data_IF_825441587406
#
_entry.id   IF_825441587406
#
_cell.length_a   1.000
_cell.length_b   1.000
_cell.length_c   1.000
_cell.angle_alpha   90.00
_cell.angle_beta   90.00
_cell.angle_gamma   90.00
#
_symmetry.space_group_name_H-M   'P 1'
#
loop_
_entity.id
_entity.type
_entity.pdbx_description
1 polymer ?
#
# COMPACT_ATOMS: atom_id res chain seq x y z
N UNK A 1 33.57 9.26 -11.66
CA UNK A 1 32.39 7.98 -11.75
C UNK A 1 32.74 7.54 -10.66
N UNK A 2 30.99 7.39 -10.05
CA UNK A 2 31.51 6.31 -8.35
C UNK A 2 31.66 4.81 -8.63
N UNK A 3 32.57 4.41 -8.13
CA UNK A 3 32.79 2.64 -7.94
C UNK A 3 31.63 2.50 -7.34
N UNK A 4 30.63 1.40 -8.37
CA UNK A 4 29.13 1.07 -7.56
C UNK A 4 30.54 0.06 -7.03
N UNK A 5 29.80 -0.65 -5.52
CA UNK A 5 30.12 -1.49 -4.74
C UNK A 5 29.82 -3.39 -5.65
N UNK A 6 29.92 -3.80 -5.41
CA UNK A 6 30.03 -5.14 -6.37
C UNK A 6 28.86 -5.85 -5.18
N UNK A 7 28.53 -5.81 -3.99
CA UNK A 7 27.35 -5.93 -3.06
C UNK A 7 26.38 -5.34 -2.93
N UNK A 8 26.24 -3.84 -3.58
CA UNK A 8 25.02 -3.13 -3.18
C UNK A 8 24.13 -3.88 -4.47
N UNK A 9 24.38 -4.50 -5.34
CA UNK A 9 23.02 -5.45 -6.39
C UNK A 9 22.56 -6.35 -5.64
N UNK A 10 23.24 -7.11 -4.16
CA UNK A 10 22.96 -8.90 -4.04
C UNK A 10 21.22 -8.37 -2.97
N UNK A 11 21.45 -7.43 -2.44
CA UNK A 11 20.38 -7.34 -1.60
C UNK A 11 19.28 -6.89 -1.66
N UNK A 12 18.91 -5.71 -3.00
CA UNK A 12 17.74 -5.43 -3.44
C UNK A 12 17.26 -6.39 -4.79
N UNK A 13 17.21 -7.11 -4.10
CA UNK A 13 16.13 -8.55 -4.93
C UNK A 13 14.73 -8.00 -4.95
N UNK A 14 14.27 -7.83 -4.05
CA UNK A 14 12.68 -7.40 -3.81
C UNK A 14 12.45 -6.84 -4.88
N UNK A 15 12.14 -7.00 -6.05
CA UNK A 15 11.47 -6.37 -7.29
C UNK A 15 12.19 -6.74 -8.75
N UNK A 16 13.32 -7.58 -8.93
CA UNK A 16 13.74 -8.05 -10.31
C UNK A 16 13.68 -9.58 -10.11
N UNK A 17 13.56 -9.83 -11.46
CA UNK A 17 13.06 -10.97 -12.02
C UNK A 17 14.62 -12.04 -11.36
N UNK A 18 14.61 -13.21 -11.23
CA UNK A 18 15.52 -14.01 -11.64
C UNK A 18 15.80 -14.08 -12.49
N UNK A 19 17.38 -14.24 -13.14
CA UNK A 19 17.68 -15.03 -14.92
C UNK A 19 17.67 -16.03 -14.89
N UNK A 20 18.22 -16.72 -13.97
CA UNK A 20 18.27 -18.75 -14.19
C UNK A 20 16.74 -18.82 -12.83
N UNK A 21 16.41 -19.60 -13.13
CA UNK A 21 14.91 -20.84 -12.60
C UNK A 21 14.82 -22.10 -12.61
N UNK A 22 14.67 -22.94 -11.66
CA UNK A 22 13.72 -23.66 -11.77
C UNK A 22 12.61 -23.90 -11.55
N UNK A 23 11.55 -23.83 -13.02
CA UNK A 23 10.46 -24.21 -12.49
C UNK A 23 9.39 -25.08 -11.42
N UNK A 24 10.38 -26.21 -11.29
CA UNK A 24 9.50 -27.05 -10.20
C UNK A 24 9.83 -26.74 -8.74
N UNK A 25 11.42 -26.10 -8.29
CA UNK A 25 11.02 -25.65 -7.46
C UNK A 25 9.94 -25.17 -6.60
N UNK A 26 9.60 -25.42 -5.58
CA UNK A 26 8.44 -24.88 -4.83
C UNK A 26 7.59 -24.56 -5.04
N UNK A 27 6.89 -25.02 -6.56
CA UNK A 27 5.85 -25.16 -7.04
C UNK A 27 4.57 -25.66 -6.43
N UNK A 28 4.66 -26.16 -5.83
CA UNK A 28 3.05 -26.58 -4.78
C UNK A 28 3.21 -25.74 -3.53
N UNK A 29 3.68 -24.68 -3.36
CA UNK A 29 4.10 -23.53 -2.34
C UNK A 29 3.40 -22.86 -3.37
N UNK A 30 3.57 -22.12 -4.28
CA UNK A 30 3.42 -21.20 -5.02
C UNK A 30 1.84 -21.43 -5.57
N UNK A 31 1.37 -22.27 -6.13
CA UNK A 31 0.53 -23.10 -6.38
C UNK A 31 -0.74 -22.49 -5.59
N UNK A 32 -0.11 -22.74 -3.86
CA UNK A 32 -1.47 -22.53 -3.12
C UNK A 32 -1.45 -20.84 -2.73
N UNK A 33 0.09 -20.24 -2.62
CA UNK A 33 0.22 -18.88 -2.35
C UNK A 33 -0.99 -18.49 -3.42
N UNK A 34 -1.02 -18.86 -4.93
CA UNK A 34 -1.91 -18.04 -5.68
C UNK A 34 -3.46 -18.33 -5.51
N UNK A 35 -3.53 -19.78 -5.15
CA UNK A 35 -5.19 -19.68 -5.02
C UNK A 35 -5.62 -19.10 -3.39
N UNK A 36 -4.52 -18.31 -2.64
CA UNK A 36 -4.99 -17.72 -1.62
C UNK A 36 -5.23 -15.97 -1.79
N UNK A 37 -4.07 -15.93 -2.82
CA UNK A 37 -4.09 -14.16 -3.10
C UNK A 37 -5.03 -13.82 -4.13
N UNK A 38 -5.52 -14.82 -5.24
CA UNK A 38 -6.43 -14.65 -6.11
C UNK A 38 -7.70 -14.81 -6.08
N UNK A 39 -8.28 -13.83 -4.88
CA UNK A 39 -9.19 -13.69 -4.19
C UNK A 39 -9.91 -12.21 -4.39
N UNK A 40 -11.26 -12.17 -4.38
CA UNK A 40 -12.19 -10.79 -4.82
C UNK A 40 -11.60 -10.02 -3.71
N UNK A 41 -11.45 -8.68 -3.65
CA UNK A 41 -11.02 -7.65 -2.76
C UNK A 41 -11.86 -7.35 -1.43
N UNK A 42 -13.29 -7.51 -2.10
CA UNK A 42 -13.89 -8.03 -0.86
C UNK A 42 -14.12 -9.03 0.08
N UNK A 43 -13.53 -9.93 0.01
CA UNK A 43 -12.66 -10.47 0.54
C UNK A 43 -11.30 -10.67 1.91
N UNK A 44 -11.89 -10.91 3.23
CA UNK A 44 -11.06 -10.88 4.04
C UNK A 44 -9.30 -11.09 3.36
N UNK A 45 -8.44 -10.69 3.99
CA UNK A 45 -6.79 -10.90 3.83
C UNK A 45 -6.29 -12.04 4.57
N UNK A 46 -5.84 -12.91 4.54
CA UNK A 46 -5.19 -14.09 5.05
C UNK A 46 -3.80 -13.79 6.11
N UNK A 47 -3.63 -14.57 7.17
CA UNK A 47 -2.46 -14.23 7.30
C UNK A 47 -1.69 -15.64 7.12
N UNK A 48 -0.56 -15.84 6.20
CA UNK A 48 0.41 -16.64 5.84
C UNK A 48 1.48 -16.55 6.37
N UNK A 49 1.87 -17.72 6.83
CA UNK A 49 3.28 -18.34 7.47
C UNK A 49 3.90 -19.00 6.46
N UNK A 50 4.79 -18.77 5.95
CA UNK A 50 5.99 -19.30 4.92
C UNK A 50 7.07 -19.67 5.17
N UNK A 51 7.41 -21.13 6.34
CA UNK A 51 8.55 -21.60 6.81
C UNK A 51 9.18 -22.29 5.49
N UNK A 52 10.17 -22.01 6.36
CA UNK A 52 11.86 -22.74 5.56
C UNK A 52 12.72 -23.77 6.71
N UNK A 53 13.27 -24.93 6.23
CA UNK A 53 13.92 -25.51 7.53
C UNK A 53 15.24 -25.02 7.35
N UNK A 54 15.60 -24.03 6.52
CA UNK A 54 16.95 -22.99 6.91
C UNK A 54 16.77 -21.95 5.77
N UNK A 55 17.44 -21.02 5.83
CA UNK A 55 17.76 -20.07 5.06
C UNK A 55 18.32 -20.35 3.66
N UNK A 56 18.32 -20.25 2.21
CA UNK A 56 18.35 -20.60 0.90
C UNK A 56 17.59 -21.39 0.58
N UNK A 57 16.38 -22.07 1.07
CA UNK A 57 14.82 -22.47 0.83
C UNK A 57 14.62 -21.83 -0.30
N UNK A 58 15.03 -20.72 -0.81
CA UNK A 58 14.23 -20.04 -2.42
C UNK A 58 12.54 -19.59 -1.80
N UNK A 59 12.64 -19.39 -0.60
CA UNK A 59 11.00 -17.69 0.14
C UNK A 59 11.52 -17.06 -0.68
N UNK A 60 12.27 -15.95 -0.51
CA UNK A 60 12.62 -14.85 -1.05
C UNK A 60 12.03 -14.96 -2.45
N UNK A 61 12.86 -15.82 -2.93
CA UNK A 61 12.48 -16.08 -4.92
C UNK A 61 10.88 -16.25 -5.09
N UNK A 62 10.26 -17.41 -4.42
CA UNK A 62 9.44 -17.50 -4.53
C UNK A 62 8.48 -15.97 -3.97
N UNK A 63 8.38 -15.13 -3.11
CA UNK A 63 7.93 -14.15 -2.94
C UNK A 63 7.87 -12.63 -4.16
N UNK A 64 9.34 -12.99 -4.72
CA UNK A 64 9.63 -12.46 -5.86
C UNK A 64 8.76 -12.70 -7.05
N UNK A 65 8.76 -14.15 -7.50
CA UNK A 65 7.92 -14.39 -8.44
C UNK A 65 6.52 -13.93 -8.12
N UNK A 66 5.86 -14.11 -7.10
CA UNK A 66 4.58 -13.81 -6.92
C UNK A 66 4.51 -12.27 -6.84
N UNK A 67 5.26 -11.53 -6.04
CA UNK A 67 4.93 -9.89 -6.75
C UNK A 67 5.22 -9.59 -8.13
N UNK A 68 5.69 -10.54 -8.97
CA UNK A 68 6.11 -10.12 -10.35
C UNK A 68 4.79 -10.56 -10.77
N UNK A 69 4.16 -11.73 -10.62
CA UNK A 69 2.92 -12.12 -11.47
C UNK A 69 1.80 -11.23 -10.57
N UNK A 70 1.63 -10.98 -9.81
CA UNK A 70 0.49 -10.00 -8.97
C UNK A 70 0.46 -8.74 -9.23
N UNK A 71 1.74 -7.72 -9.76
CA UNK A 71 2.39 -6.99 -9.72
C UNK A 71 1.21 -5.82 -10.30
N UNK A 72 0.48 -6.14 -11.60
CA UNK A 72 -0.43 -5.40 -11.92
C UNK A 72 -1.65 -5.15 -11.17
N UNK A 73 -2.01 -6.04 -10.03
CA UNK A 73 -3.16 -6.04 -9.57
C UNK A 73 -3.18 -6.18 -7.91
N UNK A 74 -2.14 -6.24 -6.85
CA UNK A 74 -1.43 -6.06 -5.92
C UNK A 74 -0.34 -5.22 -5.83
N UNK A 75 -0.65 -4.79 -4.75
CA UNK A 75 0.62 -3.91 -3.99
C UNK A 75 1.19 -4.75 -3.14
N UNK A 76 2.29 -4.85 -3.13
CA UNK A 76 3.51 -5.64 -2.20
C UNK A 76 4.16 -5.06 -1.25
N UNK A 77 3.67 -4.34 -0.12
CA UNK A 77 4.79 -3.20 0.78
C UNK A 77 5.60 -4.74 1.92
N UNK A 78 7.11 -4.91 1.60
CA UNK A 78 7.91 -5.12 2.63
C UNK A 78 7.83 -4.59 3.65
N UNK A 79 8.31 -5.52 4.51
CA UNK A 79 7.84 -5.02 6.52
C UNK A 79 10.35 -4.98 6.31
N UNK A 80 10.47 -4.06 6.59
CA UNK A 80 12.23 -4.60 6.76
C UNK A 80 12.30 -4.07 8.42
N UNK A 81 12.97 -4.92 8.56
CA UNK A 81 13.43 -4.64 10.11
C UNK A 81 14.61 -3.69 10.27
N UNK A 82 14.40 -2.50 11.16
CA UNK A 82 15.82 -1.63 11.72
C UNK A 82 16.29 -2.30 12.99
N UNK A 83 17.62 -2.28 12.46
CA UNK A 83 18.78 -2.57 13.37
C UNK A 83 18.30 -4.17 14.26
N UNK A 84 18.09 -4.99 12.96
CA UNK A 84 17.84 -6.26 13.11
C UNK A 84 16.36 -6.43 13.36
N UNK A 85 15.86 -6.31 14.04
CA UNK A 85 14.80 -6.72 14.97
C UNK A 85 13.48 -5.47 15.30
N UNK A 86 13.53 -4.33 14.91
CA UNK A 86 12.94 -3.43 15.46
C UNK A 86 12.19 -2.83 14.32
N UNK A 87 10.96 -3.01 14.59
CA UNK A 87 9.40 -2.71 13.00
C UNK A 87 8.96 -1.62 14.09
N UNK A 88 8.55 -0.29 13.41
CA UNK A 88 7.94 0.74 13.65
C UNK A 88 7.12 1.35 12.20
N UNK A 89 5.98 1.64 12.51
CA UNK A 89 4.99 2.64 12.06
C UNK A 89 5.35 3.67 10.75
N UNK A 90 5.75 4.42 11.42
CA UNK A 90 6.95 5.54 10.30
C UNK A 90 7.41 5.38 9.37
N UNK A 91 8.22 3.94 9.63
CA UNK A 91 9.39 2.97 8.58
C UNK A 91 8.62 2.75 7.59
N UNK A 92 6.95 1.81 7.67
CA UNK A 92 6.78 1.05 7.37
C UNK A 92 5.95 2.20 6.11
N UNK A 93 5.79 2.94 7.52
CA UNK A 93 4.52 4.42 6.34
C UNK A 93 5.71 5.12 4.95
N UNK A 94 6.76 5.07 5.88
CA UNK A 94 7.69 5.74 4.31
C UNK A 94 7.81 5.13 3.31
N UNK A 95 8.21 3.78 3.94
CA UNK A 95 8.84 2.66 2.45
C UNK A 95 7.16 2.63 1.42
N UNK A 96 6.11 2.63 2.10
CA UNK A 96 5.36 2.41 1.83
C UNK A 96 4.89 4.12 0.48
N UNK A 97 5.04 4.83 1.24
CA UNK A 97 4.75 6.17 0.23
C UNK A 97 5.91 6.11 -0.53
N UNK A 98 7.31 6.01 -0.24
CA UNK A 98 8.46 5.52 -1.44
C UNK A 98 7.59 5.51 -2.83
N UNK A 99 7.03 3.92 -2.54
CA UNK A 99 6.87 2.92 -3.07
C UNK A 99 5.66 3.48 -4.54
N UNK A 100 4.64 4.05 -3.82
CA UNK A 100 3.25 4.89 -4.22
C UNK A 100 3.95 6.12 -5.24
N UNK A 101 5.17 6.82 -4.73
CA UNK A 101 5.41 8.03 -5.45
C UNK A 101 6.50 7.65 -6.66
N UNK A 102 6.65 5.94 -7.00
CA UNK A 102 7.36 5.68 -8.10
C UNK A 102 6.55 6.25 -9.28
N UNK A 103 8.13 6.76 -10.04
CA UNK A 103 7.29 7.08 -11.77
C UNK A 103 6.63 5.45 -12.36
N UNK A 104 5.44 6.31 -12.77
CA UNK A 104 5.21 4.44 -14.10
C UNK A 104 6.15 4.76 -15.23
N UNK A 105 6.41 3.97 -15.96
CA UNK A 105 6.93 3.90 -16.98
C UNK A 105 5.70 4.00 -18.27
N UNK A 106 6.34 4.97 -19.44
CA UNK A 106 4.94 5.34 -20.22
C UNK A 106 3.30 6.20 -19.74
N UNK A 107 3.87 6.49 -17.99
CA UNK A 107 2.51 7.18 -17.49
C UNK A 107 2.72 8.56 -17.61
N UNK A 108 3.19 9.18 -18.66
CA UNK A 108 2.87 10.75 -19.30
C UNK A 108 3.90 11.46 -17.60
N UNK A 109 4.53 10.78 -16.69
CA UNK A 109 4.74 11.65 -15.78
C UNK A 109 4.40 11.23 -14.37
N UNK A 110 2.78 10.10 -14.29
CA UNK A 110 1.99 10.11 -12.93
C UNK A 110 2.82 9.06 -12.12
N UNK A 111 2.59 9.41 -11.07
CA UNK A 111 3.00 8.14 -9.94
C UNK A 111 2.30 6.92 -9.72
N UNK A 112 2.32 6.12 -9.02
CA UNK A 112 1.02 5.14 -8.60
C UNK A 112 0.24 5.52 -8.08
N UNK A 113 0.85 6.47 -7.00
CA UNK A 113 0.16 7.48 -5.97
C UNK A 113 -1.16 8.89 -6.49
N UNK A 114 -0.44 9.19 -8.15
CA UNK A 114 -1.49 9.47 -8.86
C UNK A 114 -2.64 8.68 -9.26
N UNK A 115 -2.76 7.47 -10.00
CA UNK A 115 -3.80 6.67 -10.34
C UNK A 115 -4.44 6.18 -8.47
N UNK A 116 -3.68 6.08 -7.68
CA UNK A 116 -4.55 5.32 -6.38
C UNK A 116 -5.42 6.60 -6.16
N UNK A 117 -4.97 8.37 -6.01
CA UNK A 117 -5.58 9.44 -5.84
C UNK A 117 -6.85 9.19 -6.61
N UNK A 118 -6.64 9.13 -7.77
CA UNK A 118 -7.93 9.91 -8.98
C UNK A 118 -9.23 8.40 -8.94
N UNK A 119 -8.37 7.21 -8.72
CA UNK A 119 -9.69 6.13 -8.54
C UNK A 119 -10.25 6.03 -7.28
N UNK A 120 -9.37 6.89 -5.90
CA UNK A 120 -10.02 6.74 -4.82
C UNK A 120 -11.36 7.81 -4.66
N UNK A 121 -11.00 9.10 -5.37
CA UNK A 121 -11.92 9.89 -5.22
C UNK A 121 -12.99 9.53 -6.14
N UNK A 122 -12.84 9.24 -7.22
CA UNK A 122 -13.76 8.47 -8.76
C UNK A 122 -14.89 7.69 -7.84
N UNK A 123 -14.05 6.69 -6.89
CA UNK A 123 -14.86 5.52 -5.90
C UNK A 123 -15.50 6.11 -4.41
N UNK A 124 -15.37 7.59 -4.26
CA UNK A 124 -15.47 8.32 -3.28
C UNK A 124 -16.87 9.31 -3.43
N UNK A 125 -16.92 9.98 -4.89
CA UNK A 125 -17.89 10.35 -5.45
C UNK A 125 -19.03 9.94 -5.83
N UNK A 126 -18.63 8.71 -6.39
CA UNK A 126 -19.85 7.83 -6.65
C UNK A 126 -21.30 7.51 -5.70
N UNK A 127 -21.14 7.55 -4.70
CA UNK A 127 -22.27 7.65 -3.77
C UNK A 127 -22.73 8.71 -3.47
N UNK A 128 -22.01 9.82 -3.97
CA UNK A 128 -22.62 11.35 -3.37
C UNK A 128 -23.78 11.76 -4.49
N UNK A 129 -22.95 11.32 -5.87
CA UNK A 129 -23.91 11.42 -7.37
C UNK A 129 -25.18 10.93 -7.13
N UNK A 130 -25.30 9.14 -6.52
CA UNK A 130 -25.98 8.66 -6.24
C UNK A 130 -27.20 9.18 -5.26
N UNK A 131 -26.66 9.75 -4.33
CA UNK A 131 -27.99 10.71 -3.26
C UNK A 131 -27.98 11.61 -3.39
N UNK A 132 -27.50 12.43 -4.57
CA UNK A 132 -27.94 14.07 -5.29
C UNK A 132 -27.24 15.11 -4.43
N UNK A 133 -26.45 14.69 -3.06
CA UNK A 133 -25.62 15.64 -2.24
C UNK A 133 -24.60 16.33 -3.68
N UNK A 134 -23.97 15.95 -4.90
CA UNK A 134 -23.13 16.15 -5.41
C UNK A 134 -24.57 16.74 -7.06
N UNK A 135 -24.52 18.00 -7.31
CA UNK A 135 -25.01 17.95 -8.30
C UNK A 135 -24.76 17.46 -9.93
N UNK A 136 -25.82 17.28 -10.24
CA UNK A 136 -25.21 16.66 -11.57
C UNK A 136 -26.65 16.11 -12.39
N UNK A 137 -26.06 17.09 -13.84
CA UNK A 137 -27.36 17.20 -15.26
C UNK A 137 -27.23 15.96 -15.48
N UNK A 138 -26.23 14.97 -15.59
CA UNK A 138 -26.79 13.56 -16.39
C UNK A 138 -26.00 12.94 -15.28
N UNK A 139 -26.67 11.95 -14.47
CA UNK A 139 -26.38 11.57 -13.16
C UNK A 139 -25.61 9.71 -13.71
N UNK A 140 -26.21 9.34 -14.52
CA UNK A 140 -25.74 8.10 -15.50
C UNK A 140 -24.82 8.01 -16.15
N UNK A 141 -24.62 9.22 -17.02
CA UNK A 141 -23.71 9.80 -18.05
C UNK A 141 -22.14 9.48 -16.55
N UNK A 142 -22.32 10.69 -15.81
CA UNK A 142 -21.08 10.66 -14.43
C UNK A 142 -21.29 9.61 -13.37
N UNK A 143 -21.87 8.92 -13.24
CA UNK A 143 -21.37 7.67 -12.60
C UNK A 143 -20.54 6.39 -13.66
N UNK A 144 -21.11 6.37 -14.57
CA UNK A 144 -20.31 5.68 -16.17
C UNK A 144 -19.16 5.99 -16.33
N UNK A 145 -18.70 7.22 -16.01
CA UNK A 145 -17.81 7.79 -16.59
C UNK A 145 -16.92 7.61 -15.14
N UNK A 146 -17.04 8.04 -13.68
CA UNK A 146 -16.76 7.48 -12.70
C UNK A 146 -16.11 6.08 -12.77
N UNK A 147 -16.48 5.14 -13.09
CA UNK A 147 -16.67 3.58 -13.07
C UNK A 147 -15.77 3.22 -14.03
N UNK A 148 -15.84 3.92 -15.18
CA UNK A 148 -15.03 3.10 -16.41
C UNK A 148 -13.66 4.02 -16.58
N UNK A 149 -13.57 5.13 -16.26
CA UNK A 149 -12.83 6.31 -16.47
C UNK A 149 -12.26 6.66 -15.55
N UNK A 150 -11.90 5.96 -13.85
CA UNK A 150 -11.23 6.95 -12.92
C UNK A 150 -10.18 7.92 -13.33
N UNK A 151 -9.43 7.49 -13.98
CA UNK A 151 -7.82 8.24 -14.01
C UNK A 151 -8.48 9.58 -14.93
N UNK A 152 -9.02 9.49 -15.79
CA UNK A 152 -9.54 10.57 -17.01
C UNK A 152 -10.50 11.67 -16.10
N UNK A 153 -11.63 11.10 -15.64
CA UNK A 153 -12.70 11.73 -14.99
C UNK A 153 -12.17 12.68 -13.58
N UNK A 154 -11.41 12.44 -13.20
CA UNK A 154 -10.47 13.11 -12.05
C UNK A 154 -8.92 13.62 -12.60
N UNK A 155 -8.32 13.86 -13.73
CA UNK A 155 -7.47 13.94 -14.50
C UNK A 155 -7.55 15.47 -14.03
N UNK A 156 -6.86 16.43 -12.92
CA UNK A 156 -6.67 18.00 -12.59
C UNK A 156 -6.26 18.11 -13.43
N UNK A 157 -5.09 17.78 -14.61
CA UNK A 157 -4.23 18.50 -15.59
C UNK A 157 -4.87 18.75 -16.83
N UNK A 158 -6.44 17.94 -17.36
CA UNK A 158 -6.55 17.75 -18.39
C UNK A 158 -8.21 18.99 -18.15
N UNK A 159 -7.77 19.74 -19.72
CA UNK A 159 -8.74 20.60 -19.96
C UNK A 159 -10.42 20.49 -19.73
N UNK A 160 -10.50 19.24 -20.20
CA UNK A 160 -11.81 18.38 -20.37
C UNK A 160 -12.34 17.77 -19.14
N UNK A 161 -11.40 17.86 -17.91
CA UNK A 161 -11.98 16.95 -17.17
C UNK A 161 -12.83 17.80 -16.23
N UNK A 162 -14.40 18.05 -16.79
CA UNK A 162 -15.05 19.13 -15.81
C UNK A 162 -15.16 18.57 -14.24
N UNK A 163 -15.45 16.95 -14.24
CA UNK A 163 -15.29 16.56 -12.84
C UNK A 163 -14.38 16.98 -11.81
N UNK A 164 -13.18 16.60 -12.14
CA UNK A 164 -11.92 17.30 -11.56
C UNK A 164 -11.52 18.59 -11.35
N UNK A 165 -11.90 19.36 -11.94
CA UNK A 165 -12.60 20.88 -12.06
C UNK A 165 -13.47 21.62 -10.95
N UNK A 166 -14.36 20.84 -11.13
CA UNK A 166 -15.48 21.53 -10.24
C UNK A 166 -15.13 20.58 -8.84
N UNK A 167 -14.47 19.43 -8.42
CA UNK A 167 -13.70 18.61 -7.41
C UNK A 167 -13.25 19.95 -6.42
N UNK A 168 -12.11 20.54 -7.42
CA UNK A 168 -11.11 21.31 -6.90
C UNK A 168 -11.30 22.77 -6.66
N UNK A 169 -12.72 22.95 -7.61
CA UNK A 169 -13.33 24.50 -6.92
C UNK A 169 -14.26 24.42 -5.57
N UNK A 170 -14.76 23.07 -5.48
CA UNK A 170 -16.03 22.67 -4.46
C UNK A 170 -14.81 21.75 -3.14
N UNK A 171 -13.78 21.80 -3.14
CA UNK A 171 -13.13 20.67 -2.53
C UNK A 171 -13.08 20.86 -0.94
N UNK A 172 -12.98 22.29 -0.76
CA UNK A 172 -13.34 22.87 1.00
C UNK A 172 -14.89 22.19 1.30
N UNK A 173 -16.16 21.62 0.28
CA UNK A 173 -17.06 21.29 1.37
C UNK A 173 -17.04 20.00 0.96
N UNK A 174 -16.33 19.75 -0.42
CA UNK A 174 -16.31 17.87 -1.27
C UNK A 174 -15.44 17.16 -0.11
N UNK A 175 -14.40 17.81 0.14
CA UNK A 175 -13.36 16.80 1.21
C UNK A 175 -13.59 16.12 2.52
N UNK A 176 -14.64 16.79 2.94
CA UNK A 176 -14.96 16.40 4.16
C UNK A 176 -15.82 15.24 4.29
N UNK A 177 -17.02 15.45 2.78
CA UNK A 177 -17.90 13.99 2.18
C UNK A 177 -17.19 13.02 1.77
N UNK A 178 -15.95 13.57 1.11
CA UNK A 178 -15.08 12.22 0.50
C UNK A 178 -14.57 11.40 1.82
N UNK A 179 -14.34 12.12 3.00
CA UNK A 179 -13.64 11.48 4.27
C UNK A 179 -14.46 10.45 4.78
N UNK A 180 -15.68 10.90 5.31
CA UNK A 180 -17.05 10.65 5.61
C UNK A 180 -17.12 9.46 4.98
N UNK A 181 -17.29 9.46 3.52
CA UNK A 181 -18.13 8.27 2.97
C UNK A 181 -16.64 7.12 3.05
N UNK A 182 -15.26 7.31 2.40
CA UNK A 182 -14.32 6.48 2.76
C UNK A 182 -13.83 5.85 4.12
N UNK A 183 -14.25 6.56 5.25
CA UNK A 183 -14.14 6.30 6.34
C UNK A 183 -14.79 5.20 6.92
N UNK A 184 -16.64 5.51 6.50
CA UNK A 184 -17.72 4.54 6.97
C UNK A 184 -17.57 3.35 6.26
N UNK A 185 -16.78 3.20 4.70
CA UNK A 185 -16.94 1.93 4.08
C UNK A 185 -16.06 1.28 4.07
N UNK A 186 -14.70 1.78 5.13
CA UNK A 186 -13.72 0.98 5.26
C UNK A 186 -13.20 0.41 6.83
N UNK A 187 -14.34 0.90 7.94
CA UNK A 187 -14.37 1.06 8.95
C UNK A 187 -13.03 1.87 9.72
N UNK A 188 -12.61 2.95 9.08
CA UNK A 188 -11.22 3.15 9.49
C UNK A 188 -12.14 5.17 10.98
N UNK A 189 -10.77 5.49 11.26
CA UNK A 189 -10.78 6.57 11.88
C UNK A 189 -11.10 7.80 10.53
N UNK A 190 -12.30 8.71 10.75
CA UNK A 190 -12.53 10.11 10.50
C UNK A 190 -11.56 10.70 10.41
N UNK A 191 -10.83 11.01 11.62
CA UNK A 191 -9.54 11.91 11.14
C UNK A 191 -8.09 11.85 10.30
N UNK A 192 -7.68 10.34 10.61
CA UNK A 192 -6.86 10.04 9.39
C UNK A 192 -7.08 9.60 8.25
N UNK A 193 -8.65 9.58 7.86
CA UNK A 193 -9.11 9.47 6.63
C UNK A 193 -9.01 11.10 5.71
N UNK A 194 -9.40 12.34 6.61
CA UNK A 194 -9.55 13.15 6.28
C UNK A 194 -8.09 13.80 5.91
N UNK A 195 -7.07 13.32 6.62
CA UNK A 195 -6.03 13.70 6.84
C UNK A 195 -5.60 13.09 5.22
N UNK A 196 -5.52 12.27 5.02
CA UNK A 196 -5.46 11.75 3.71
C UNK A 196 -5.79 12.14 2.74
N UNK A 197 -7.38 12.72 2.76
CA UNK A 197 -8.03 12.83 1.48
C UNK A 197 -7.90 14.61 1.10
N UNK A 198 -7.29 15.26 2.04
CA UNK A 198 -6.63 16.61 2.03
C UNK A 198 -5.40 16.04 1.28
N UNK A 199 -4.38 15.07 1.71
CA UNK A 199 -2.94 15.34 1.23
C UNK A 199 -2.95 14.42 -0.03
N UNK A 200 -3.49 13.77 -0.15
CA UNK A 200 -3.78 12.77 -1.84
C UNK A 200 -4.18 13.69 -2.99
N UNK A 201 -5.20 14.96 -2.47
CA UNK A 201 -5.90 15.86 -3.43
C UNK A 201 -5.03 16.91 -3.90
N UNK A 202 -4.26 17.77 -2.21
CA UNK A 202 -3.46 18.43 -3.13
C UNK A 202 -2.02 17.75 -3.74
N UNK A 203 -1.97 16.57 -3.52
CA UNK A 203 -0.19 16.29 -4.15
C UNK A 203 -1.08 15.77 -5.80
N UNK A 204 -2.49 15.50 -6.06
CA UNK A 204 -3.13 15.05 -7.10
C UNK A 204 -3.55 16.10 -8.10
N UNK A 205 -3.49 17.53 -6.96
CA UNK A 205 -4.06 18.87 -7.90
C UNK A 205 -2.82 19.34 -8.54
N UNK A 206 -1.87 19.46 -7.76
CA UNK A 206 -0.39 19.71 -8.13
C UNK A 206 0.37 19.41 -9.16
N UNK A 207 0.51 20.25 -10.62
CA UNK A 207 1.32 20.33 -11.57
C UNK A 207 2.06 19.01 -11.33
N UNK A 208 2.17 18.13 -12.39
CA UNK A 208 2.84 16.51 -12.31
C UNK A 208 4.19 17.29 -12.45
N UNK A 209 4.62 18.08 -13.31
CA UNK A 209 6.28 18.91 -13.66
C UNK A 209 6.64 19.29 -12.42
N UNK A 210 6.07 19.71 -11.37
CA UNK A 210 6.30 20.58 -10.19
C UNK A 210 7.12 19.57 -9.17
N UNK A 211 8.69 19.79 -9.27
CA UNK A 211 9.32 19.06 -7.93
C UNK A 211 8.82 19.08 -6.90
N UNK A 212 8.28 19.93 -6.35
CA UNK A 212 7.97 19.84 -4.75
C UNK A 212 6.90 18.99 -4.61
N UNK A 213 5.83 18.63 -5.33
CA UNK A 213 5.53 17.25 -5.27
C UNK A 213 5.36 16.39 -4.31
N UNK A 214 6.45 15.56 -4.34
CA UNK A 214 7.19 14.73 -3.46
C UNK A 214 7.21 15.07 -1.91
N UNK A 215 8.09 16.29 -1.95
CA UNK A 215 8.42 16.87 -0.84
C UNK A 215 7.79 17.24 0.18
N UNK A 216 5.99 18.32 -0.45
CA UNK A 216 5.36 18.50 0.28
C UNK A 216 4.37 17.90 0.88
N UNK A 217 4.02 16.48 0.08
CA UNK A 217 3.68 15.55 0.52
C UNK A 217 4.27 14.42 1.92
N UNK A 218 5.98 14.66 1.47
CA UNK A 218 6.56 14.03 2.54
C UNK A 218 6.81 15.23 3.78
N UNK A 219 6.92 15.98 3.74
CA UNK A 219 6.82 16.91 4.54
C UNK A 219 5.25 17.15 5.19
N UNK A 220 4.15 16.92 4.69
CA UNK A 220 2.54 17.04 5.12
C UNK A 220 2.97 15.42 6.12
N UNK A 221 3.37 14.87 5.77
CA UNK A 221 3.22 13.08 6.51
C UNK A 221 4.16 12.89 7.84
N UNK A 222 5.55 13.79 7.52
CA UNK A 222 6.50 13.51 8.79
C UNK A 222 6.79 14.49 8.97
N UNK A 223 6.41 15.83 8.95
CA UNK A 223 7.05 17.08 9.43
C UNK A 223 6.74 17.51 10.89
N UNK A 224 5.55 17.50 11.42
CA UNK A 224 5.00 17.13 12.57
C UNK A 224 4.84 16.62 13.82
N UNK A 225 5.51 16.99 15.11
CA UNK A 225 5.94 16.21 15.67
C UNK A 225 4.64 15.42 16.40
N UNK A 226 3.40 15.82 16.00
CA UNK A 226 2.30 15.21 16.40
C UNK A 226 2.47 13.56 15.18
N UNK A 227 3.17 13.53 14.28
CA UNK A 227 3.29 12.53 12.65
C UNK A 227 4.28 11.30 13.40
N UNK A 228 4.76 11.54 14.36
CA UNK A 228 5.19 10.15 15.11
C UNK A 228 4.05 9.59 15.99
N UNK A 229 3.53 9.83 16.66
CA UNK A 229 2.20 9.11 17.69
C UNK A 229 1.38 9.22 16.41
N UNK A 230 1.36 9.95 15.48
CA UNK A 230 -0.15 9.49 14.28
C UNK A 230 0.57 8.70 13.36
N UNK A 231 1.62 7.78 13.65
CA UNK A 231 2.66 7.27 12.06
C UNK A 231 1.46 5.85 11.83
N UNK A 232 1.40 5.44 13.15
CA UNK A 232 0.44 3.64 13.10
C UNK A 232 -0.91 3.87 12.90
N UNK A 233 -1.86 4.99 12.95
CA UNK A 233 -2.94 5.54 12.52
C UNK A 233 -3.05 5.79 11.16
N UNK A 234 -2.16 6.69 10.61
CA UNK A 234 -1.89 7.12 9.51
C UNK A 234 -1.65 5.86 8.21
N UNK A 235 -0.69 4.99 8.94
CA UNK A 235 -0.08 3.96 8.07
C UNK A 235 -1.71 2.57 7.84
N UNK A 236 -2.13 2.59 9.24
CA UNK A 236 -3.46 1.91 9.21
C UNK A 236 -4.94 3.23 7.62
N UNK A 237 -4.43 3.85 8.07
CA UNK A 237 -5.61 4.60 6.98
C UNK A 237 -5.38 4.51 5.46
N UNK A 238 -4.11 4.74 5.60
CA UNK A 238 -3.27 4.32 3.86
C UNK A 238 -3.74 3.15 3.72
N UNK A 239 -3.34 1.97 4.21
CA UNK A 239 -3.50 0.74 3.86
C UNK A 239 -4.97 0.41 3.53
N UNK A 240 -5.29 0.91 4.33
CA UNK A 240 -7.16 0.28 4.43
C UNK A 240 -8.09 1.28 3.14
N UNK A 241 -7.21 2.44 2.83
CA UNK A 241 -8.01 2.99 1.53
C UNK A 241 -6.99 2.37 0.36
N UNK A 242 -5.70 2.17 0.42
CA UNK A 242 -5.35 1.04 -0.37
C UNK A 242 -6.32 0.10 -1.01
N UNK A 243 -6.87 -0.87 0.39
CA UNK A 243 -7.46 -1.97 0.26
C UNK A 243 -8.77 -1.92 -0.35
N UNK A 244 -9.45 -0.36 -0.72
CA UNK A 244 -10.78 0.04 -1.36
C UNK A 244 -10.27 -0.45 -2.93
N UNK A 245 -9.18 -0.50 -4.11
CA UNK A 245 -9.02 -0.29 -4.67
C UNK A 245 -8.30 -1.33 -5.16
N UNK A 246 -7.01 -2.18 -4.67
CA UNK A 246 -6.09 -3.42 -4.90
C UNK A 246 -6.32 -4.19 -3.43
N UNK A 247 -5.18 -5.21 -4.29
CA UNK A 247 -4.84 -6.36 -2.71
C UNK A 247 -4.20 -5.83 -2.11
N UNK A 248 -3.89 -5.31 -1.10
CA UNK A 248 -2.30 -5.04 -0.45
C UNK A 248 -1.68 -6.43 0.50
N UNK A 249 -0.87 -6.31 0.35
CA UNK A 249 -0.19 -7.76 0.88
C UNK A 249 1.37 -6.91 1.46
N UNK A 250 0.80 -6.79 2.88
CA UNK A 250 2.40 -6.80 3.96
C UNK A 250 3.16 -8.34 3.57
N UNK A 251 4.41 -7.97 3.28
CA UNK A 251 6.05 -9.33 3.37
C UNK A 251 6.67 -8.94 4.24
N UNK A 252 6.44 -9.97 5.64
CA UNK A 252 7.65 -9.43 6.49
C UNK A 252 8.70 -11.01 6.15
N UNK A 253 9.96 -9.99 5.46
CA UNK A 253 11.01 -11.32 5.02
C UNK A 253 11.96 -11.09 5.42
N UNK A 254 13.34 -11.78 5.44
CA UNK A 254 14.58 -11.81 6.19
C UNK A 254 14.36 -11.55 7.77
N UNK A 255 13.75 -12.15 8.62
CA UNK A 255 13.52 -11.92 9.80
C UNK A 255 14.44 -12.50 10.74
N UNK A 256 15.87 -13.01 10.34
CA UNK A 256 16.56 -13.98 10.99
C UNK A 256 16.98 -12.87 12.25
N UNK A 257 17.21 -11.51 12.42
CA UNK A 257 17.77 -10.84 13.56
C UNK A 257 16.50 -10.70 14.70
N UNK A 258 15.66 -11.14 14.76
CA UNK A 258 14.31 -11.87 16.15
C UNK A 258 15.29 -12.97 16.93
N UNK A 259 15.90 -13.07 16.12
CA UNK A 259 16.26 -14.46 17.31
C UNK A 259 17.63 -13.95 18.23
N UNK A 260 17.82 -12.54 18.27
CA UNK A 260 18.84 -12.06 19.40
C UNK A 260 17.71 -11.22 20.45
N UNK A 261 16.60 -10.84 20.21
CA UNK A 261 15.52 -9.99 20.80
C UNK A 261 14.49 -10.69 21.34
N UNK A 262 14.29 -11.23 22.65
CA UNK A 262 13.07 -12.00 22.96
C UNK A 262 11.76 -11.50 23.02
N UNK A 263 11.73 -9.91 23.08
CA UNK A 263 10.85 -8.99 23.00
C UNK A 263 10.42 -8.53 21.58
N UNK A 264 11.14 -9.17 21.02
CA UNK A 264 11.20 -8.31 19.36
C UNK A 264 9.92 -8.91 18.51
N UNK A 265 9.78 -10.31 18.98
CA UNK A 265 9.01 -11.46 17.90
C UNK A 265 7.48 -10.84 18.32
N UNK A 266 7.17 -10.47 20.26
CA UNK A 266 5.66 -10.12 20.11
C UNK A 266 5.37 -8.85 19.84
N UNK A 267 6.61 -7.60 20.16
CA UNK A 267 5.69 -6.25 19.54
C UNK A 267 5.58 -6.56 17.83
N UNK A 268 6.44 -7.28 17.36
CA UNK A 268 6.23 -7.53 15.60
C UNK A 268 4.68 -8.16 15.81
N UNK A 269 4.45 -9.43 16.79
CA UNK A 269 3.21 -10.15 16.48
C UNK A 269 1.71 -8.63 16.92
N UNK A 270 2.01 -8.36 17.15
CA UNK A 270 1.61 -6.90 18.45
C UNK A 270 1.18 -5.77 17.17
N UNK A 271 2.26 -5.65 16.59
CA UNK A 271 2.29 -4.23 15.50
C UNK A 271 0.94 -5.25 14.25
N UNK A 272 1.54 -6.16 13.63
CA UNK A 272 0.77 -6.80 12.91
C UNK A 272 -0.70 -7.07 13.08
N UNK A 273 -1.02 -7.69 14.11
CA UNK A 273 -2.47 -7.95 14.86
C UNK A 273 -3.07 -6.66 14.73
N UNK A 274 -2.09 -5.72 15.49
CA UNK A 274 -2.75 -4.37 15.38
C UNK A 274 -3.58 -3.84 13.89
N UNK A 275 -2.64 -3.78 12.81
CA UNK A 275 -2.90 -3.65 11.79
C UNK A 275 -4.27 -4.38 10.42
N UNK A 276 -4.20 -5.79 11.02
CA UNK A 276 -5.04 -6.49 10.73
C UNK A 276 -6.33 -6.45 11.19
N UNK A 277 -6.61 -6.01 12.32
CA UNK A 277 -7.60 -5.83 13.69
C UNK A 277 -8.34 -4.47 12.53
N UNK A 278 -7.46 -3.88 12.39
CA UNK A 278 -8.10 -2.61 11.46
C UNK A 278 -8.39 -2.74 10.11
N UNK A 279 -7.45 -3.10 9.34
CA UNK A 279 -8.27 -3.40 8.21
C UNK A 279 -7.66 -5.12 7.69
N UNK A 280 -9.01 -5.36 7.79
CA UNK A 280 -9.37 -7.19 7.78
C UNK A 280 -9.26 -7.70 6.14
N UNK A 281 -8.95 -6.62 5.09
CA UNK A 281 -8.80 -7.20 3.97
C UNK A 281 -7.11 -6.64 3.48
N UNK A 282 -6.26 -6.72 4.05
CA UNK A 282 -4.81 -7.00 4.16
C UNK A 282 -4.53 -8.23 3.87
N UNK A 283 -4.19 -8.31 3.16
CA UNK A 283 -3.10 -9.90 3.36
C UNK A 283 -1.30 -9.92 4.14
N UNK A 284 -1.10 -10.68 4.98
CA UNK A 284 0.04 -10.66 5.68
C UNK A 284 1.02 -11.97 5.16
N UNK A 285 2.06 -11.63 4.51
CA UNK A 285 2.98 -13.00 4.76
C UNK A 285 4.04 -12.91 5.31
N UNK A 286 4.45 -13.31 6.24
CA UNK A 286 5.55 -14.00 7.45
C UNK A 286 6.30 -15.06 6.76
N UNK A 287 7.51 -14.62 6.00
CA UNK A 287 8.58 -15.59 5.54
C UNK A 287 9.53 -16.06 6.58
N UNK A 288 9.69 -16.95 6.97
CA UNK A 288 10.44 -17.43 8.21
C UNK A 288 11.41 -18.76 8.23
N UNK A 289 12.56 -18.65 8.56
CA UNK A 289 13.22 -19.87 8.70
C UNK A 289 12.73 -20.63 10.14
N UNK A 290 12.78 -22.07 10.51
CA UNK A 290 11.97 -22.93 11.32
C UNK A 290 12.89 -22.71 12.75
N UNK A 291 13.97 -22.41 12.48
CA UNK A 291 14.92 -22.19 14.01
C UNK A 291 14.53 -20.59 14.69
N UNK A 292 14.48 -19.36 13.61
CA UNK A 292 13.64 -18.38 13.82
C UNK A 292 12.90 -18.71 14.70
N UNK A 293 11.60 -19.41 14.01
CA UNK A 293 10.35 -19.51 14.28
C UNK A 293 10.05 -20.51 15.49
N UNK A 294 10.85 -21.38 16.09
CA UNK A 294 11.03 -21.71 17.43
C UNK A 294 11.57 -21.16 18.02
N UNK A 295 12.90 -20.27 17.65
CA UNK A 295 13.65 -19.76 18.74
C UNK A 295 13.09 -18.35 19.59
N UNK A 296 12.30 -17.90 19.08
CA UNK A 296 12.16 -16.00 18.57
C UNK A 296 10.41 -16.03 19.05
N UNK A 297 9.21 -17.04 18.48
CA UNK A 297 8.25 -16.90 18.17
C UNK A 297 7.45 -17.50 18.76
N UNK A 298 7.91 -19.05 18.43
CA UNK A 298 7.28 -20.29 19.45
C UNK A 298 6.90 -20.21 21.03
N UNK A 299 7.93 -19.22 21.66
CA UNK A 299 7.94 -19.73 23.17
C UNK A 299 7.14 -18.43 24.06
N UNK A 300 6.07 -17.59 22.89
CA UNK A 300 5.74 -16.09 23.19
C UNK A 300 4.66 -16.39 22.57
N UNK A 301 4.10 -17.63 21.85
CA UNK A 301 2.63 -18.14 21.79
C UNK A 301 1.68 -19.12 22.60
#
# INVERSE_FOLDING_TARGET
>A
MPRDHPFQLLFETFGKLPEAHADLVNSGAREKLNGWLDVPLEKQGHCILLKAPRAGHGKTHLLTRLQHQFGGTHEFIPIHAIGASRIDAATVLDDSLRRLVRGLPAAGGLTVLDLVARRLFSASLQPLVRSGEVPCQDREGALTALRTRPIETFDFHHPSAVTAHWARENFELLGPRLALELSQRNGLSLREVSFWVDALFRFAATPIDNPSRVRVLAETVFGDYSAEAAAHERLISLLGLLTTLMRVILVADELEGFSAEETAALKFASFLGSIRQSVNRIEVIISINQDVWESAFLPRL
#
